data_IF_632209205929
#
_entry.id   IF_632209205929
#
_cell.length_a   1.000
_cell.length_b   1.000
_cell.length_c   1.000
_cell.angle_alpha   90.00
_cell.angle_beta   90.00
_cell.angle_gamma   90.00
#
_symmetry.space_group_name_H-M   'P 1'
#
loop_
_entity.id
_entity.type
_entity.pdbx_description
1 polymer ?
#
# COMPACT_ATOMS: atom_id res chain seq x y z
N UNK A 1 -17.02 -31.58 -37.71
CA UNK A 1 -16.93 -31.46 -36.34
C UNK A 1 -16.60 -32.89 -35.63
N UNK A 2 -18.38 -33.53 -36.24
CA UNK A 2 -18.58 -34.95 -35.51
C UNK A 2 -17.44 -36.62 -35.69
N UNK A 3 -16.98 -35.96 -36.81
CA UNK A 3 -15.84 -37.21 -37.34
C UNK A 3 -14.57 -36.44 -36.65
N UNK A 4 -14.19 -35.48 -36.31
CA UNK A 4 -12.66 -34.80 -35.78
C UNK A 4 -13.13 -35.42 -33.87
N UNK A 5 -14.19 -35.48 -33.38
CA UNK A 5 -14.42 -35.74 -32.43
C UNK A 5 -14.52 -37.22 -32.36
N UNK A 6 -14.74 -37.91 -33.30
CA UNK A 6 -14.60 -39.31 -32.81
C UNK A 6 -13.36 -40.23 -33.12
N UNK A 7 -12.15 -39.03 -33.86
CA UNK A 7 -11.48 -39.78 -34.14
C UNK A 7 -10.00 -38.45 -33.05
N UNK A 8 -10.46 -37.88 -31.92
CA UNK A 8 -9.90 -37.32 -30.75
C UNK A 8 -8.85 -36.42 -31.03
N UNK A 9 -9.41 -35.27 -32.01
CA UNK A 9 -8.85 -34.24 -32.70
C UNK A 9 -8.01 -32.83 -31.45
N UNK A 10 -6.82 -33.31 -31.50
CA UNK A 10 -6.91 -32.30 -30.41
C UNK A 10 -7.47 -30.77 -30.58
N UNK A 11 -7.85 -30.22 -29.62
CA UNK A 11 -8.54 -28.70 -29.58
C UNK A 11 -7.44 -27.58 -29.87
N UNK A 12 -6.39 -27.45 -29.68
CA UNK A 12 -5.39 -26.41 -30.35
C UNK A 12 -5.78 -26.58 -31.77
N UNK A 13 -5.52 -27.98 -32.45
CA UNK A 13 -5.34 -28.21 -33.71
C UNK A 13 -6.62 -27.57 -34.61
N UNK A 14 -8.06 -27.64 -33.71
CA UNK A 14 -9.20 -27.02 -34.42
C UNK A 14 -9.04 -25.87 -34.32
N UNK A 15 -8.75 -25.38 -33.27
CA UNK A 15 -8.61 -23.40 -32.79
C UNK A 15 -8.26 -23.20 -34.32
N UNK A 16 -6.88 -23.69 -34.47
CA UNK A 16 -5.95 -23.12 -35.52
C UNK A 16 -6.48 -23.52 -36.75
N UNK A 17 -7.32 -24.64 -37.43
CA UNK A 17 -7.67 -24.95 -38.36
C UNK A 17 -8.89 -23.94 -38.85
N UNK A 18 -9.34 -23.54 -37.84
CA UNK A 18 -10.26 -22.51 -38.28
C UNK A 18 -9.95 -20.93 -38.35
N UNK A 19 -8.75 -21.28 -38.08
CA UNK A 19 -7.78 -19.76 -38.21
C UNK A 19 -8.15 -18.64 -37.14
N UNK A 20 -8.57 -19.05 -35.66
CA UNK A 20 -9.21 -18.80 -34.84
C UNK A 20 -7.92 -17.57 -33.95
N UNK A 21 -6.55 -17.70 -34.12
CA UNK A 21 -5.46 -17.33 -33.83
C UNK A 21 -5.01 -15.79 -34.47
N UNK A 22 -5.80 -16.10 -35.45
CA UNK A 22 -5.55 -15.02 -36.50
C UNK A 22 -6.79 -13.60 -36.29
N UNK A 23 -7.64 -14.28 -35.44
CA UNK A 23 -9.34 -13.21 -34.84
C UNK A 23 -8.53 -12.03 -34.68
N UNK A 24 -7.90 -11.91 -33.39
CA UNK A 24 -7.68 -10.71 -32.26
C UNK A 24 -7.89 -10.30 -31.70
N UNK A 25 -8.85 -9.49 -31.36
CA UNK A 25 -9.95 -8.78 -30.81
C UNK A 25 -11.21 -9.10 -31.17
N UNK A 26 -11.79 -9.19 -32.35
CA UNK A 26 -12.83 -10.08 -32.17
C UNK A 26 -13.19 -11.44 -32.55
N UNK A 27 -11.87 -12.51 -31.54
CA UNK A 27 -12.37 -14.04 -31.37
C UNK A 27 -14.15 -14.27 -31.15
N UNK A 28 -14.51 -13.55 -30.12
CA UNK A 28 -15.41 -13.31 -29.58
C UNK A 28 -17.09 -13.59 -30.08
N UNK A 29 -17.18 -12.34 -30.90
CA UNK A 29 -18.17 -12.28 -32.53
C UNK A 29 -17.79 -13.01 -33.02
N UNK A 30 -16.62 -13.92 -33.45
CA UNK A 30 -16.56 -14.48 -34.83
C UNK A 30 -17.76 -16.05 -34.58
N UNK A 31 -18.23 -16.71 -35.31
CA UNK A 31 -19.19 -17.41 -35.47
C UNK A 31 -18.26 -18.88 -35.19
N UNK A 32 -17.08 -18.80 -35.50
CA UNK A 32 -15.88 -20.15 -35.69
C UNK A 32 -15.87 -20.55 -34.54
N UNK A 33 -15.47 -19.84 -33.57
CA UNK A 33 -15.12 -19.35 -32.02
C UNK A 33 -16.20 -20.50 -31.39
N UNK A 34 -17.55 -20.05 -31.79
CA UNK A 34 -18.67 -20.47 -31.32
C UNK A 34 -18.93 -21.53 -31.27
N UNK A 35 -18.64 -21.95 -32.81
CA UNK A 35 -18.17 -24.06 -33.00
C UNK A 35 -17.31 -24.71 -32.50
N UNK A 36 -15.92 -23.79 -32.16
CA UNK A 36 -14.99 -24.62 -32.06
C UNK A 36 -15.16 -24.47 -30.37
N UNK A 37 -15.99 -23.91 -29.40
CA UNK A 37 -16.41 -23.72 -27.93
C UNK A 37 -17.36 -25.12 -28.01
N UNK A 38 -18.42 -25.12 -29.23
CA UNK A 38 -18.79 -26.54 -28.79
C UNK A 38 -18.39 -27.61 -29.60
N UNK A 39 -17.44 -27.87 -30.18
CA UNK A 39 -16.35 -29.15 -30.39
C UNK A 39 -15.98 -29.31 -29.16
N UNK A 40 -15.65 -28.48 -28.29
CA UNK A 40 -15.07 -28.54 -27.22
C UNK A 40 -15.61 -29.54 -25.80
N UNK A 41 -16.59 -29.04 -26.25
CA UNK A 41 -18.12 -29.48 -25.29
C UNK A 41 -17.93 -31.04 -25.85
N UNK A 42 -17.91 -31.59 -27.40
CA UNK A 42 -18.34 -32.26 -27.90
C UNK A 42 -17.39 -33.53 -27.73
N UNK A 43 -16.22 -33.30 -27.52
CA UNK A 43 -14.78 -33.73 -27.23
C UNK A 43 -15.41 -34.29 -25.66
N UNK A 44 -15.53 -33.68 -24.97
CA UNK A 44 -14.91 -33.48 -23.31
C UNK A 44 -16.20 -34.42 -23.01
N UNK A 45 -17.43 -34.41 -23.65
CA UNK A 45 -18.57 -35.54 -23.67
C UNK A 45 -18.29 -36.52 -23.79
N UNK A 46 -17.15 -37.22 -25.10
CA UNK A 46 -16.55 -38.50 -25.54
C UNK A 46 -15.21 -38.74 -24.91
N UNK A 47 -14.57 -37.81 -24.28
CA UNK A 47 -13.07 -37.84 -23.46
C UNK A 47 -13.10 -37.72 -22.31
N UNK A 48 -13.90 -38.30 -21.41
CA UNK A 48 -13.95 -37.40 -20.14
C UNK A 48 -13.09 -38.17 -18.89
N UNK A 49 -11.90 -38.94 -19.41
CA UNK A 49 -10.63 -39.29 -18.40
C UNK A 49 -9.84 -37.89 -18.93
N UNK A 50 -10.00 -37.37 -19.57
CA UNK A 50 -9.00 -36.18 -19.99
C UNK A 50 -9.89 -35.03 -20.88
N UNK A 51 -10.35 -34.44 -20.20
CA UNK A 51 -11.23 -33.28 -21.10
C UNK A 51 -10.23 -31.78 -21.07
N UNK A 52 -10.58 -31.95 -22.48
CA UNK A 52 -9.74 -30.46 -22.63
C UNK A 52 -10.32 -28.85 -22.24
N UNK A 53 -9.58 -28.33 -21.94
CA UNK A 53 -9.43 -26.81 -21.49
C UNK A 53 -9.38 -25.59 -22.84
N UNK A 54 -10.75 -24.64 -22.15
CA UNK A 54 -10.68 -24.18 -23.51
C UNK A 54 -9.72 -22.64 -22.92
N UNK A 55 -9.30 -22.74 -22.04
CA UNK A 55 -8.26 -21.12 -21.55
C UNK A 55 -7.35 -21.15 -21.62
N UNK A 56 -6.09 -23.00 -21.52
CA UNK A 56 -5.19 -22.58 -22.16
C UNK A 56 -5.29 -22.77 -23.36
N UNK A 57 -5.90 -22.89 -24.16
CA UNK A 57 -5.58 -22.48 -25.38
C UNK A 57 -5.51 -21.40 -25.93
N UNK A 58 -6.63 -20.68 -25.59
CA UNK A 58 -6.36 -19.07 -25.74
C UNK A 58 -5.17 -18.46 -24.98
N UNK A 59 -4.46 -18.97 -23.90
CA UNK A 59 -3.35 -18.71 -23.38
C UNK A 59 -2.20 -18.58 -24.37
N UNK A 60 -2.03 -19.43 -25.10
CA UNK A 60 -1.06 -19.32 -26.43
C UNK A 60 -0.82 -18.30 -27.33
N UNK A 61 -1.83 -17.73 -27.03
CA UNK A 61 -1.69 -16.55 -28.04
C UNK A 61 -2.25 -15.07 -27.76
N UNK A 62 -3.11 -15.30 -26.18
CA UNK A 62 -3.48 -13.97 -25.39
C UNK A 62 -2.55 -14.01 -24.22
N UNK A 63 -2.44 -12.89 -23.67
CA UNK A 63 -1.32 -12.45 -22.46
C UNK A 63 -3.10 -12.36 -21.62
N UNK A 64 -2.81 -13.56 -20.16
CA UNK A 64 -3.68 -13.72 -19.02
C UNK A 64 -4.63 -12.31 -18.81
N UNK A 65 -3.88 -11.19 -18.78
CA UNK A 65 -4.48 -10.38 -18.35
C UNK A 65 -5.13 -9.16 -19.74
N UNK A 66 -5.26 -9.53 -21.02
CA UNK A 66 -5.72 -8.97 -22.04
C UNK A 66 -6.36 -9.84 -22.48
N UNK A 67 -6.66 -11.11 -22.20
CA UNK A 67 -7.55 -12.10 -22.45
C UNK A 67 -9.05 -12.22 -21.41
N UNK A 68 -8.68 -11.77 -20.31
CA UNK A 68 -9.73 -11.18 -19.63
C UNK A 68 -10.54 -10.18 -19.60
N UNK A 69 -9.70 -9.26 -20.29
CA UNK A 69 -10.20 -8.03 -20.88
C UNK A 69 -11.85 -8.27 -21.72
N UNK A 70 -11.02 -9.09 -22.77
CA UNK A 70 -11.70 -9.42 -23.54
C UNK A 70 -13.19 -10.47 -23.35
N UNK A 71 -13.07 -11.48 -21.91
CA UNK A 71 -14.00 -11.44 -21.53
C UNK A 71 -14.89 -10.92 -21.11
N UNK A 72 -14.31 -9.81 -20.29
CA UNK A 72 -15.53 -8.90 -19.53
C UNK A 72 -16.21 -8.39 -20.39
N UNK A 73 -15.43 -7.72 -21.93
CA UNK A 73 -16.45 -7.50 -22.68
C UNK A 73 -17.43 -8.09 -23.65
N UNK A 74 -16.77 -9.40 -24.12
CA UNK A 74 -18.03 -10.37 -24.89
C UNK A 74 -18.95 -10.40 -23.52
N UNK A 75 -18.83 -10.81 -21.82
CA UNK A 75 -19.83 -10.65 -21.35
C UNK A 75 -20.92 -9.60 -21.23
N UNK A 76 -20.70 -8.49 -21.82
CA UNK A 76 -21.63 -7.38 -22.05
C UNK A 76 -22.43 -7.31 -23.06
N UNK A 77 -22.06 -8.07 -24.19
CA UNK A 77 -22.99 -9.09 -25.52
C UNK A 77 -24.15 -9.68 -24.81
N UNK A 78 -25.05 -9.50 -25.43
CA UNK A 78 -25.80 -10.71 -25.29
C UNK A 78 -25.22 -12.03 -25.95
N UNK A 79 -25.12 -11.99 -27.18
CA UNK A 79 -24.84 -12.98 -27.83
C UNK A 79 -23.22 -13.46 -27.77
N UNK A 80 -22.70 -13.10 -26.72
CA UNK A 80 -21.32 -13.49 -26.17
C UNK A 80 -21.24 -14.11 -24.60
N UNK A 81 -22.35 -13.44 -24.23
CA UNK A 81 -22.40 -13.03 -22.39
C UNK A 81 -21.99 -15.02 -22.20
N UNK A 82 -22.67 -16.03 -22.45
CA UNK A 82 -22.80 -17.00 -22.28
C UNK A 82 -21.73 -18.09 -22.55
N UNK A 83 -20.89 -17.95 -23.69
CA UNK A 83 -19.52 -18.25 -23.95
C UNK A 83 -18.12 -17.92 -22.54
N UNK A 84 -18.59 -16.20 -22.59
CA UNK A 84 -17.54 -15.56 -21.96
C UNK A 84 -17.76 -16.01 -20.47
N UNK A 85 -18.86 -16.24 -19.65
CA UNK A 85 -19.04 -16.35 -18.30
C UNK A 85 -18.59 -17.84 -18.41
N UNK A 86 -18.86 -18.69 -18.98
CA UNK A 86 -18.14 -20.16 -18.96
C UNK A 86 -16.96 -20.18 -19.05
N UNK A 87 -15.91 -19.62 -19.87
CA UNK A 87 -14.71 -19.48 -19.61
C UNK A 87 -14.34 -18.79 -18.46
N UNK A 88 -14.84 -17.42 -18.02
CA UNK A 88 -14.34 -16.58 -16.76
C UNK A 88 -14.19 -18.05 -15.35
N UNK A 89 -15.46 -19.34 -15.93
CA UNK A 89 -15.94 -20.33 -14.71
C UNK A 89 -14.99 -21.32 -14.38
N UNK A 90 -14.31 -21.61 -15.85
CA UNK A 90 -13.19 -22.29 -15.68
C UNK A 90 -12.10 -22.52 -15.75
N UNK A 91 -11.61 -20.96 -15.82
CA UNK A 91 -10.11 -20.12 -15.78
C UNK A 91 -10.06 -20.11 -13.89
N UNK A 92 -11.30 -19.46 -13.37
CA UNK A 92 -11.40 -19.13 -11.90
C UNK A 92 -11.16 -20.74 -11.01
N UNK A 93 -12.04 -21.92 -11.70
CA UNK A 93 -12.27 -22.94 -11.58
C UNK A 93 -10.49 -23.64 -11.45
N UNK A 94 -9.72 -23.14 -12.67
CA UNK A 94 -8.90 -24.24 -12.88
C UNK A 94 -7.42 -23.03 -11.94
N UNK A 95 -7.26 -21.84 -11.32
CA UNK A 95 -6.62 -21.37 -10.41
C UNK A 95 -7.14 -22.02 -8.74
N UNK A 96 -7.90 -22.13 -9.06
CA UNK A 96 -8.89 -22.63 -7.72
C UNK A 96 -8.02 -24.56 -7.45
N UNK A 97 -8.65 -25.09 -8.85
CA UNK A 97 -7.89 -26.56 -8.20
C UNK A 97 -6.36 -26.08 -8.38
N UNK A 98 -5.74 -25.87 -8.78
CA UNK A 98 -4.49 -25.50 -9.11
C UNK A 98 -3.80 -24.59 -8.06
N UNK A 99 -4.66 -24.06 -6.79
CA UNK A 99 -4.48 -23.62 -5.47
C UNK A 99 -3.59 -22.15 -5.73
N UNK A 100 -3.78 -21.46 -7.13
CA UNK A 100 -3.46 -20.19 -7.32
C UNK A 100 -3.95 -19.16 -6.07
N UNK A 101 -2.64 -18.46 -5.29
CA UNK A 101 -2.74 -18.02 -4.33
C UNK A 101 -3.72 -16.30 -4.38
N UNK A 102 -4.35 -15.91 -3.26
CA UNK A 102 -5.16 -14.84 -4.02
C UNK A 102 -4.41 -13.65 -4.31
N UNK A 103 -3.05 -13.35 -3.71
CA UNK A 103 -1.95 -12.45 -4.14
C UNK A 103 -1.53 -12.62 -6.13
N UNK A 104 -1.06 -13.83 -6.09
CA UNK A 104 -0.38 -14.18 -7.76
C UNK A 104 -1.78 -13.97 -8.42
N UNK A 105 -3.03 -14.64 -8.06
CA UNK A 105 -4.28 -14.20 -8.81
C UNK A 105 -4.43 -12.42 -8.84
N UNK A 106 -4.35 -11.90 -8.15
CA UNK A 106 -4.38 -10.42 -8.31
C UNK A 106 -3.21 -9.86 -8.84
N UNK A 107 -2.44 -10.00 -9.19
CA UNK A 107 -1.15 -9.63 -10.33
C UNK A 107 -1.45 -10.12 -11.31
N UNK A 108 -2.37 -11.29 -12.25
CA UNK A 108 -2.66 -12.37 -13.41
C UNK A 108 -3.83 -11.17 -13.69
N UNK A 109 -4.51 -10.42 -12.94
CA UNK A 109 -5.89 -9.83 -13.80
C UNK A 109 -5.24 -8.46 -13.99
N UNK A 110 -3.89 -8.23 -13.80
CA UNK A 110 -3.39 -6.85 -13.71
C UNK A 110 -3.09 -5.81 -12.51
N UNK A 111 -3.60 -6.30 -11.76
CA UNK A 111 -3.53 -5.32 -10.54
C UNK A 111 -2.16 -4.88 -9.92
N UNK A 112 -1.33 -5.83 -10.36
CA UNK A 112 0.38 -6.03 -9.71
C UNK A 112 1.11 -4.23 -10.28
N UNK A 113 0.50 -3.24 -10.95
CA UNK A 113 0.93 -1.88 -10.63
C UNK A 113 -0.07 -1.24 -10.77
N UNK A 114 -1.21 -1.63 -10.50
CA UNK A 114 -1.80 -0.08 -10.90
C UNK A 114 -3.27 -0.31 -9.07
N UNK A 115 -2.43 -0.08 -8.14
CA UNK A 115 -2.97 -0.17 -6.66
C UNK A 115 -3.37 0.99 -6.96
N UNK A 116 -3.86 2.15 -7.28
CA UNK A 116 -4.51 3.67 -7.11
C UNK A 116 -5.98 3.71 -7.85
N UNK A 117 -6.01 2.49 -8.69
CA UNK A 117 -7.33 2.39 -10.02
C UNK A 117 -7.93 1.18 -9.37
N UNK A 118 -7.41 0.27 -8.61
CA UNK A 118 -7.68 -1.44 -8.29
C UNK A 118 -8.99 -1.58 -7.89
N UNK A 119 -9.63 -0.69 -7.18
CA UNK A 119 -10.79 -0.63 -5.97
C UNK A 119 -11.88 0.22 -7.42
N UNK A 120 -11.52 0.68 -8.31
CA UNK A 120 -12.65 1.28 -9.54
C UNK A 120 -12.81 0.17 -10.21
N UNK A 121 -12.08 -0.81 -10.95
CA UNK A 121 -12.00 -1.85 -11.99
C UNK A 121 -12.95 -2.58 -11.50
N UNK A 122 -13.62 -2.89 -12.43
CA UNK A 122 -14.72 -4.20 -12.50
C UNK A 122 -14.37 -5.24 -12.67
N UNK A 123 -13.30 -5.63 -12.89
CA UNK A 123 -12.16 -6.87 -12.51
C UNK A 123 -12.18 -6.95 -11.10
N UNK A 124 -11.94 -6.23 -10.12
CA UNK A 124 -12.30 -6.35 -8.28
C UNK A 124 -13.18 -7.55 -8.09
N UNK A 125 -14.25 -6.82 -8.33
CA UNK A 125 -15.33 -7.80 -7.88
C UNK A 125 -15.59 -9.31 -7.99
N UNK A 126 -14.34 -9.69 -9.46
CA UNK A 126 -14.56 -10.87 -9.75
C UNK A 126 -13.27 -11.63 -8.72
N UNK A 127 -12.30 -10.26 -8.54
CA UNK A 127 -11.10 -10.76 -7.64
C UNK A 127 -11.50 -11.07 -6.16
N UNK A 128 -12.35 -10.24 -6.15
CA UNK A 128 -13.31 -10.30 -4.46
C UNK A 128 -14.06 -11.90 -3.96
N UNK A 129 -14.42 -11.77 -5.50
CA UNK A 129 -15.70 -13.41 -5.46
C UNK A 129 -14.39 -14.23 -5.07
N UNK A 130 -13.23 -14.67 -6.38
CA UNK A 130 -12.48 -15.45 -6.23
C UNK A 130 -11.60 -15.58 -4.85
N UNK A 131 -11.25 -14.60 -4.09
CA UNK A 131 -10.84 -14.70 -2.72
C UNK A 131 -11.71 -15.28 -2.16
N UNK A 132 -12.68 -14.94 -1.84
CA UNK A 132 -13.91 -15.94 -0.65
C UNK A 132 -13.99 -17.26 -1.58
N UNK A 133 -13.93 -17.33 -2.51
CA UNK A 133 -14.10 -18.60 -3.44
C UNK A 133 -13.16 -19.87 -2.55
N UNK A 134 -11.94 -19.02 -2.72
CA UNK A 134 -10.26 -19.64 -2.49
C UNK A 134 -10.32 -19.92 -0.72
N UNK A 135 -10.77 -18.66 0.25
CA UNK A 135 -10.97 -19.43 1.82
C UNK A 135 -12.22 -19.93 1.99
N UNK A 136 -12.68 -20.02 1.15
CA UNK A 136 -14.02 -21.72 1.54
C UNK A 136 -13.46 -22.68 0.95
N UNK A 137 -12.20 -22.82 0.03
CA UNK A 137 -12.18 -24.15 -0.28
C UNK A 137 -10.78 -24.38 0.55
N UNK A 138 -10.02 -23.47 0.67
CA UNK A 138 -8.51 -23.73 2.05
C UNK A 138 -8.52 -23.09 2.71
N UNK A 139 -9.31 -23.48 4.09
CA UNK A 139 -9.55 -22.85 5.34
C UNK A 139 -8.37 -22.16 6.05
N UNK A 140 -7.31 -23.56 5.53
CA UNK A 140 -5.97 -23.58 6.59
C UNK A 140 -4.99 -22.58 5.41
N UNK A 141 -5.40 -21.78 4.47
CA UNK A 141 -4.84 -20.89 3.90
C UNK A 141 -5.08 -19.43 3.42
N UNK A 142 -6.46 -19.24 4.58
CA UNK A 142 -7.17 -18.67 4.39
C UNK A 142 -6.29 -17.26 4.47
N UNK A 143 -6.85 -16.32 3.38
CA UNK A 143 -6.37 -14.52 3.61
C UNK A 143 -7.31 -13.96 3.65
N UNK A 144 -7.01 -12.49 3.74
CA UNK A 144 -7.72 -11.48 3.85
C UNK A 144 -6.95 -10.73 2.57
N UNK A 145 -8.49 -9.85 2.93
CA UNK A 145 -8.03 -8.98 1.12
C UNK A 145 -6.96 -8.18 1.37
N UNK A 146 -6.89 -7.49 2.73
CA UNK A 146 -5.84 -6.70 3.44
C UNK A 146 -4.36 -6.99 3.73
N UNK A 147 -4.48 -8.67 3.75
CA UNK A 147 -2.98 -9.05 3.31
C UNK A 147 -2.87 -9.49 2.12
N UNK A 148 -3.82 -10.27 1.28
CA UNK A 148 -3.29 -9.89 0.04
C UNK A 148 -2.93 -8.78 -0.57
N UNK A 149 -3.55 -7.31 -0.14
CA UNK A 149 -2.79 -6.22 -0.95
C UNK A 149 -1.69 -5.44 -0.45
N UNK A 150 -1.24 -6.67 0.91
CA UNK A 150 0.02 -6.14 1.49
C UNK A 150 1.20 -6.78 1.16
N UNK A 151 0.83 -7.95 0.91
CA UNK A 151 1.65 -9.27 0.04
C UNK A 151 2.34 -8.59 -1.17
N UNK A 152 1.34 -8.02 -2.24
CA UNK A 152 1.64 -7.51 -3.53
C UNK A 152 2.06 -5.81 -3.81
N UNK A 153 1.30 -5.30 -2.46
CA UNK A 153 1.97 -3.86 -2.65
C UNK A 153 3.12 -3.23 -1.72
N UNK A 154 3.53 -4.21 -0.59
CA UNK A 154 3.61 -3.49 0.57
C UNK A 154 3.14 -2.40 1.66
N UNK A 155 3.36 -2.73 2.90
CA UNK A 155 2.44 -1.67 4.00
C UNK A 155 2.45 -0.04 3.18
N UNK A 156 3.46 0.10 2.56
CA UNK A 156 3.35 1.51 2.28
C UNK A 156 2.80 1.99 1.31
N UNK A 157 3.08 0.74 -0.19
CA UNK A 157 1.98 0.30 -0.86
C UNK A 157 0.34 0.58 -1.05
N UNK A 158 -0.18 0.20 0.09
CA UNK A 158 -1.32 -0.14 0.18
C UNK A 158 -1.60 1.21 0.85
N UNK A 159 -1.36 1.61 1.91
CA UNK A 159 -1.45 2.85 2.95
C UNK A 159 -1.53 4.21 1.88
N UNK A 160 -1.23 4.11 0.61
CA UNK A 160 -1.11 5.35 -0.08
C UNK A 160 -1.97 4.99 -1.11
N UNK A 161 -2.66 3.60 -1.67
CA UNK A 161 -3.58 3.39 -2.20
C UNK A 161 -4.87 3.67 -1.88
N UNK A 162 -5.12 3.61 -0.41
CA UNK A 162 -6.61 3.07 0.61
C UNK A 162 -6.32 4.95 0.60
N UNK A 163 -5.46 5.58 0.49
CA UNK A 163 -5.57 7.51 0.47
C UNK A 163 -6.18 7.87 -0.77
N UNK A 164 -5.48 7.16 -1.82
CA UNK A 164 -5.81 7.99 -2.62
C UNK A 164 -7.43 7.46 -3.05
N UNK A 165 -8.41 6.13 -2.74
CA UNK A 165 -9.25 5.72 -3.12
C UNK A 165 -10.35 6.07 -2.17
N UNK A 166 -9.86 7.18 -0.81
CA UNK A 166 -10.70 7.92 0.05
C UNK A 166 -11.23 9.06 -0.80
N UNK A 167 -10.69 9.76 -1.73
CA UNK A 167 -10.79 10.86 -2.68
C UNK A 167 -12.21 10.76 -3.48
N UNK A 168 -12.34 9.57 -4.06
CA UNK A 168 -13.82 8.75 -5.16
C UNK A 168 -14.28 8.70 -3.85
N UNK A 169 -15.86 9.22 -4.48
CA UNK A 169 -16.83 8.98 -3.56
C UNK A 169 -17.44 7.17 -3.67
N UNK A 170 -17.43 7.02 -5.04
CA UNK A 170 -17.20 5.54 -5.64
C UNK A 170 -16.35 4.23 -4.04
N UNK A 171 -15.36 4.99 -4.30
CA UNK A 171 -14.27 3.94 -3.20
C UNK A 171 -13.64 4.21 -1.86
N UNK A 172 -14.96 5.41 -1.33
CA UNK A 172 -14.41 5.68 -0.10
C UNK A 172 -15.21 4.86 1.23
N UNK A 173 -16.03 4.08 1.13
CA UNK A 173 -16.52 3.11 2.16
C UNK A 173 -15.59 1.63 1.81
N UNK A 174 -15.05 1.50 1.22
CA UNK A 174 -14.16 0.32 0.74
C UNK A 174 -12.44 0.84 1.37
N UNK A 175 -12.34 1.54 1.14
CA UNK A 175 -10.76 2.64 1.61
C UNK A 175 -11.01 2.92 3.07
N UNK A 176 -12.42 3.19 3.71
CA UNK A 176 -11.96 3.14 5.12
C UNK A 176 -11.99 2.20 5.95
N UNK A 177 -12.63 1.06 5.51
CA UNK A 177 -13.09 -0.16 5.96
C UNK A 177 -11.45 -0.89 5.63
N UNK A 178 -10.98 -1.31 4.75
CA UNK A 178 -9.97 -1.76 3.95
C UNK A 178 -8.23 -0.70 5.14
N UNK A 179 -8.61 0.55 4.92
CA UNK A 179 -7.83 1.29 6.22
C UNK A 179 -7.73 0.71 7.57
N UNK A 180 -8.85 0.74 8.07
CA UNK A 180 -9.45 -0.27 9.38
C UNK A 180 -8.45 -1.19 9.61
N UNK A 181 -9.03 -2.46 8.50
CA UNK A 181 -8.73 -3.47 8.52
C UNK A 181 -6.83 -3.49 8.18
N UNK A 182 -6.50 -2.79 7.65
CA UNK A 182 -4.65 -2.47 8.06
C UNK A 182 -4.15 -2.11 9.21
N UNK A 183 -4.84 -1.19 9.91
CA UNK A 183 -4.48 -0.97 11.65
C UNK A 183 -4.83 -2.47 12.25
N UNK A 184 -5.90 -2.79 11.95
CA UNK A 184 -5.89 -4.36 12.86
C UNK A 184 -5.22 -5.53 12.45
N UNK A 185 -4.90 -5.66 11.09
CA UNK A 185 -3.94 -6.51 10.90
C UNK A 185 -2.41 -6.85 11.27
N UNK A 186 -1.98 -4.92 11.35
CA UNK A 186 -0.68 -4.44 11.96
C UNK A 186 -0.61 -4.96 13.85
N UNK A 187 -1.94 -5.01 13.90
CA UNK A 187 -2.01 -4.85 15.54
C UNK A 187 -2.38 -6.15 16.10
N UNK A 188 -2.95 -7.05 15.10
CA UNK A 188 -2.83 -8.69 15.34
C UNK A 188 -1.50 -9.42 14.98
N UNK A 189 -0.25 -8.88 14.15
CA UNK A 189 0.79 -9.31 13.68
C UNK A 189 1.64 -8.55 14.59
N UNK A 190 1.07 -7.95 15.60
CA UNK A 190 2.33 -7.26 16.98
C UNK A 190 3.42 -6.18 16.20
N UNK A 191 3.38 -6.03 14.95
CA UNK A 191 4.17 -4.90 14.25
C UNK A 191 4.59 -4.32 15.07
N UNK A 192 5.75 -3.95 15.20
CA UNK A 192 6.49 -2.78 16.26
C UNK A 192 6.00 -1.43 15.26
N UNK A 193 5.27 -0.45 16.57
CA UNK A 193 5.58 1.11 15.66
C UNK A 193 6.96 1.65 14.92
N UNK A 194 8.17 1.01 15.79
CA UNK A 194 9.14 1.71 15.49
C UNK A 194 9.89 1.06 13.99
N UNK A 195 9.71 0.11 13.85
CA UNK A 195 9.68 -1.39 12.58
C UNK A 195 9.11 -0.57 11.82
N UNK A 196 7.73 -0.45 11.60
CA UNK A 196 6.49 0.11 11.03
C UNK A 196 7.42 1.41 10.14
N UNK A 197 7.65 2.62 11.45
CA UNK A 197 8.06 3.51 10.98
C UNK A 197 9.56 3.35 9.73
N UNK A 198 10.01 2.96 9.66
CA UNK A 198 10.80 2.39 8.59
C UNK A 198 10.42 1.63 7.63
N UNK A 199 9.35 0.84 8.00
CA UNK A 199 8.87 0.12 6.62
C UNK A 199 7.85 1.16 5.51
N UNK A 200 7.48 1.96 6.34
CA UNK A 200 7.01 3.28 5.34
C UNK A 200 7.93 4.32 5.42
N UNK A 201 9.05 4.57 5.20
CA UNK A 201 10.20 5.35 4.67
C UNK A 201 9.43 6.17 5.23
N UNK A 202 9.67 6.86 6.59
CA UNK A 202 8.68 7.73 7.10
C UNK A 202 10.84 8.82 7.24
N UNK A 203 11.66 7.93 8.12
CA UNK A 203 13.11 8.40 7.51
C UNK A 203 13.14 8.93 6.64
N UNK A 204 12.59 9.08 5.20
CA UNK A 204 13.04 9.88 4.70
C UNK A 204 12.33 10.48 3.83
N UNK A 205 11.71 11.28 4.77
CA UNK A 205 10.53 12.47 4.57
C UNK A 205 10.90 13.62 4.93
N UNK A 206 10.28 14.80 4.57
CA UNK A 206 11.37 15.84 4.48
C UNK A 206 10.40 16.48 5.43
N UNK A 207 10.67 17.68 5.61
CA UNK A 207 9.95 19.10 6.54
C UNK A 207 8.30 18.86 6.20
N UNK A 208 7.47 18.54 4.93
CA UNK A 208 6.29 18.52 4.90
C UNK A 208 5.60 17.58 5.04
N UNK A 209 5.59 16.72 6.15
CA UNK A 209 5.06 15.54 6.80
C UNK A 209 3.86 15.95 6.87
N UNK A 210 3.21 16.71 7.51
CA UNK A 210 2.29 17.08 8.01
C UNK A 210 0.56 16.58 7.36
N UNK A 211 0.87 16.62 5.80
CA UNK A 211 -0.49 15.84 5.32
C UNK A 211 0.05 15.08 4.86
N UNK A 212 1.25 14.37 4.88
CA UNK A 212 1.69 13.04 4.72
C UNK A 212 0.87 11.54 5.01
N UNK A 213 0.38 10.72 4.14
CA UNK A 213 -0.43 9.82 4.68
C UNK A 213 -0.21 8.79 5.11
N UNK A 214 0.92 8.33 4.88
CA UNK A 214 1.94 7.35 5.56
C UNK A 214 2.19 8.14 7.03
N UNK A 215 2.45 9.14 7.12
CA UNK A 215 2.97 9.55 8.62
C UNK A 215 1.39 9.83 9.56
N UNK A 216 0.15 10.20 8.70
CA UNK A 216 -1.20 10.42 9.77
C UNK A 216 -1.25 8.27 9.98
N UNK A 217 -1.17 8.02 9.27
CA UNK A 217 -1.50 6.41 9.68
C UNK A 217 -0.37 5.90 10.64
N UNK A 218 0.68 6.23 10.69
CA UNK A 218 1.72 5.71 11.34
C UNK A 218 0.97 6.39 13.11
N UNK A 219 0.95 7.85 12.67
CA UNK A 219 0.41 8.43 14.36
C UNK A 219 -0.98 7.59 14.74
N UNK A 220 -1.99 7.56 13.80
CA UNK A 220 -3.09 7.21 14.18
C UNK A 220 -2.60 5.32 14.89
N UNK A 221 -1.97 4.42 14.01
CA UNK A 221 -1.33 3.00 14.47
C UNK A 221 -0.61 3.07 15.71
N UNK A 222 0.69 4.29 15.91
CA UNK A 222 1.18 4.51 16.84
C UNK A 222 0.37 4.25 18.29
N UNK A 223 -0.79 5.30 18.71
CA UNK A 223 -1.56 5.45 19.25
C UNK A 223 -2.08 4.39 20.28
N UNK A 224 -2.79 3.66 19.32
CA UNK A 224 -3.55 2.21 19.22
C UNK A 224 -2.46 1.66 19.70
N UNK A 225 -1.28 1.28 19.50
CA UNK A 225 -0.18 0.13 19.94
C UNK A 225 0.40 0.42 21.34
N UNK A 226 0.60 1.65 21.34
CA UNK A 226 0.78 1.91 22.94
C UNK A 226 -0.76 2.16 24.11
N UNK A 227 -1.35 2.39 23.82
CA UNK A 227 -2.44 1.96 24.15
C UNK A 227 -2.75 0.25 24.33
N UNK A 228 -2.34 -0.62 23.52
CA UNK A 228 -2.59 -1.79 23.62
C UNK A 228 -1.16 -2.65 24.60
N UNK A 229 -0.13 -1.73 24.62
CA UNK A 229 1.54 -2.12 24.99
C UNK A 229 2.34 -1.27 25.64
N UNK A 230 1.41 -0.44 27.04
CA UNK A 230 2.09 0.63 27.27
C UNK A 230 3.59 0.67 27.90
N UNK A 231 3.82 -0.79 28.06
CA UNK A 231 5.52 -1.53 28.23
C UNK A 231 6.40 -1.03 27.22
N UNK A 232 5.56 -0.74 25.91
CA UNK A 232 6.59 -0.20 24.45
C UNK A 232 6.79 1.12 24.39
N UNK A 233 5.68 2.13 25.00
CA UNK A 233 5.91 3.58 24.52
C UNK A 233 6.95 4.25 24.16
N UNK A 234 8.10 3.96 25.37
CA UNK A 234 9.42 4.62 24.60
C UNK A 234 9.99 3.93 23.72
N UNK A 235 10.26 2.77 23.35
CA UNK A 235 10.55 2.64 22.00
C UNK A 235 9.75 2.41 20.96
N UNK A 236 8.60 3.06 21.04
CA UNK A 236 8.06 3.35 19.33
C UNK A 236 8.34 4.60 18.60
N UNK A 237 9.74 5.41 19.38
CA UNK A 237 10.48 6.77 18.73
C UNK A 237 12.18 6.29 18.51
N UNK A 238 12.30 5.22 18.77
CA UNK A 238 14.13 4.69 19.05
C UNK A 238 14.59 4.69 17.22
N UNK A 239 14.00 4.56 16.74
CA UNK A 239 14.31 4.51 14.71
C UNK A 239 14.51 6.16 14.73
N UNK A 240 13.97 6.76 15.47
CA UNK A 240 13.69 8.56 15.16
C UNK A 240 14.89 9.56 15.56
N UNK A 241 15.37 8.57 16.33
CA UNK A 241 16.48 9.02 17.11
C UNK A 241 17.82 9.17 16.75
N UNK A 242 17.60 7.72 15.45
CA UNK A 242 18.84 7.05 14.83
C UNK A 242 19.27 7.69 13.30
N UNK A 243 17.54 7.95 13.11
CA UNK A 243 17.66 7.98 11.76
C UNK A 243 16.74 9.21 10.97
N UNK A 244 16.29 10.21 11.56
CA UNK A 244 16.08 11.73 11.33
C UNK A 244 17.06 12.72 11.86
N UNK A 245 17.25 13.69 11.33
CA UNK A 245 17.67 15.04 11.93
C UNK A 245 17.41 15.41 13.30
N UNK A 246 17.64 15.73 14.71
CA UNK A 246 17.41 16.65 15.68
C UNK A 246 15.93 17.63 15.49
N UNK A 247 16.36 17.89 14.39
CA UNK A 247 15.25 19.37 14.49
C UNK A 247 14.08 18.74 13.44
N UNK A 248 14.25 17.62 12.65
CA UNK A 248 12.51 17.12 12.38
C UNK A 248 12.34 16.12 13.36
N UNK A 249 12.90 15.38 14.30
CA UNK A 249 12.54 14.70 15.64
C UNK A 249 11.78 15.08 16.30
N UNK A 250 12.67 16.94 16.80
CA UNK A 250 11.42 17.92 17.65
C UNK A 250 10.07 18.19 17.22
N UNK A 251 10.07 18.34 15.61
CA UNK A 251 8.94 18.77 15.18
C UNK A 251 7.81 17.38 14.98
N UNK A 252 8.19 15.94 14.75
CA UNK A 252 7.50 14.89 14.56
C UNK A 252 6.73 14.84 16.30
N UNK A 253 7.66 14.86 17.29
CA UNK A 253 7.27 14.70 18.48
C UNK A 253 6.36 16.06 19.07
N UNK A 254 6.29 17.09 18.61
CA UNK A 254 5.20 17.72 18.72
C UNK A 254 4.18 17.31 18.41
N UNK A 255 3.86 16.66 16.92
CA UNK A 255 2.91 16.24 16.70
C UNK A 255 2.52 14.63 17.32
N UNK A 256 3.39 13.95 17.88
CA UNK A 256 2.53 13.32 18.78
C UNK A 256 2.67 13.36 19.85
N UNK A 257 2.75 14.74 20.64
CA UNK A 257 2.55 15.34 22.07
C UNK A 257 0.70 15.76 21.69
N UNK A 258 0.12 16.08 20.25
CA UNK A 258 -1.63 15.83 20.53
C UNK A 258 -2.25 14.46 20.37
N UNK A 259 -1.64 13.36 20.94
CA UNK A 259 -2.35 12.24 21.06
C UNK A 259 -2.02 11.50 22.45
N UNK A 260 -3.38 11.38 23.01
CA UNK A 260 -2.55 11.11 24.35
C UNK A 260 -2.01 9.84 25.28
N UNK A 261 -1.74 8.83 24.10
CA UNK A 261 -0.89 7.96 24.59
C UNK A 261 0.56 7.84 23.95
N UNK A 262 0.88 9.02 22.92
CA UNK A 262 1.45 9.37 23.32
C UNK A 262 2.46 10.23 23.80
N UNK A 263 1.29 11.18 24.15
CA UNK A 263 2.03 12.33 24.92
C UNK A 263 3.34 12.60 25.72
N UNK A 264 3.17 11.69 26.83
CA UNK A 264 4.29 11.60 27.96
C UNK A 264 5.45 11.22 27.32
N UNK A 265 5.40 10.25 26.77
CA UNK A 265 6.44 9.16 25.75
C UNK A 265 7.42 10.46 24.59
N UNK A 266 6.08 10.30 23.88
CA UNK A 266 7.22 11.74 23.18
C UNK A 266 7.46 13.41 24.05
N UNK A 267 6.68 13.60 25.31
CA UNK A 267 7.56 14.49 25.72
C UNK A 267 8.63 14.44 26.46
N UNK A 268 9.07 12.97 26.65
CA UNK A 268 10.00 12.46 27.28
C UNK A 268 11.31 12.23 26.53
N UNK A 269 10.70 11.91 25.59
CA UNK A 269 12.16 11.64 24.17
C UNK A 269 12.77 12.91 23.67
N UNK A 270 11.42 14.12 23.75
CA UNK A 270 11.87 15.72 23.43
C UNK A 270 12.72 16.18 24.24
N UNK A 271 12.14 16.00 25.85
CA UNK A 271 13.33 16.73 26.54
C UNK A 271 14.63 16.61 26.72
N UNK A 272 14.66 14.79 26.72
CA UNK A 272 16.32 14.07 26.48
C UNK A 272 16.90 14.44 25.42
N UNK A 273 16.28 14.78 24.09
CA UNK A 273 16.69 15.16 23.01
C UNK A 273 17.23 16.93 23.23
N UNK A 274 16.15 17.61 23.71
CA UNK A 274 16.71 18.67 23.53
C UNK A 274 17.95 18.78 24.44
N UNK A 275 17.77 18.42 25.95
CA UNK A 275 18.88 18.47 26.84
C UNK A 275 20.18 18.08 26.19
N UNK A 276 20.31 17.00 25.54
CA UNK A 276 21.30 16.20 24.49
C UNK A 276 22.07 17.47 23.53
N UNK A 277 21.10 17.82 22.63
CA UNK A 277 21.30 18.95 21.62
C UNK A 277 22.11 20.29 23.21
N UNK A 278 21.63 20.88 24.09
CA UNK A 278 22.21 22.25 24.91
C UNK A 278 23.61 21.19 25.53
N UNK A 279 23.99 20.28 25.19
CA UNK A 279 24.91 19.49 26.42
C UNK A 279 26.12 19.82 25.37
N UNK A 280 25.96 19.43 23.60
CA UNK A 280 26.56 19.92 22.50
C UNK A 280 27.62 20.98 22.65
N UNK A 281 28.59 21.03 22.74
CA UNK A 281 29.55 22.44 22.62
C UNK A 281 29.11 22.92 21.60
N UNK A 282 28.31 22.91 20.94
CA UNK A 282 28.59 24.02 19.52
C UNK A 282 27.67 25.29 19.78
N UNK A 283 28.37 26.21 18.59
CA UNK A 283 27.81 27.63 19.11
C UNK A 283 26.10 28.14 19.24
N UNK A 284 26.05 29.25 19.64
CA UNK A 284 24.52 29.23 20.15
C UNK A 284 23.56 29.39 18.57
N UNK A 285 24.54 29.73 17.12
CA UNK A 285 23.55 29.56 15.87
C UNK A 285 23.44 28.31 15.54
N UNK A 286 24.42 27.10 16.08
CA UNK A 286 23.96 26.06 15.09
C UNK A 286 23.21 25.91 16.06
N UNK A 287 22.94 25.96 17.86
CA UNK A 287 22.21 25.39 18.35
C UNK A 287 20.42 25.79 18.07
N UNK A 288 20.66 27.46 17.53
CA UNK A 288 19.48 27.73 17.42
C UNK A 288 18.71 26.93 15.64
N UNK A 289 19.66 26.73 15.38
CA UNK A 289 18.76 26.15 13.97
C UNK A 289 18.68 24.50 14.49
N UNK A 290 19.26 23.38 15.28
CA UNK A 290 18.67 21.97 15.63
C UNK A 290 17.81 22.32 16.55
N UNK A 291 17.10 23.21 16.99
CA UNK A 291 16.10 23.45 18.09
C UNK A 291 14.88 23.78 16.67
N UNK A 292 15.80 24.26 15.53
CA UNK A 292 14.76 24.81 14.71
C UNK A 292 13.77 26.30 15.08
N UNK A 293 14.51 26.66 15.87
CA UNK A 293 14.31 28.35 16.65
C UNK A 293 14.26 28.85 15.41
N UNK A 294 14.92 29.03 14.31
CA UNK A 294 15.01 29.83 12.78
C UNK A 294 13.42 29.89 12.08
N UNK A 295 12.85 28.42 12.55
CA UNK A 295 11.38 28.41 11.36
C UNK A 295 10.25 29.13 12.33
N UNK A 296 10.88 29.38 13.81
CA UNK A 296 9.73 29.81 14.78
C UNK A 296 8.91 31.53 14.27
N UNK A 297 9.60 32.10 13.21
CA UNK A 297 9.44 33.48 12.57
C UNK A 297 8.59 34.41 14.11
N UNK A 298 7.47 35.29 13.95
CA UNK A 298 7.16 35.80 14.84
C UNK A 298 6.62 35.35 16.58
N UNK A 299 6.45 34.06 16.08
CA UNK A 299 6.24 33.37 17.46
C UNK A 299 7.48 32.56 18.23
N UNK A 300 8.63 33.18 18.05
CA UNK A 300 10.06 32.76 18.25
C UNK A 300 9.91 33.09 19.83
N UNK A 301 9.15 34.66 20.43
CA UNK A 301 9.21 34.44 22.20
C UNK A 301 8.17 33.57 22.55
N UNK A 302 7.46 33.09 22.13
CA UNK A 302 6.57 32.13 22.83
C UNK A 302 7.06 30.63 22.92
N UNK A 303 7.81 30.00 22.05
CA UNK A 303 8.27 28.71 22.14
C UNK A 303 8.76 28.32 23.08
N UNK A 304 8.41 27.33 23.61
CA UNK A 304 8.94 26.85 25.13
C UNK A 304 10.50 26.52 24.62
N UNK A 305 11.29 26.48 23.44
CA UNK A 305 12.79 26.34 23.15
C UNK A 305 13.72 27.16 23.24
N UNK A 306 12.39 28.77 23.39
CA UNK A 306 13.36 29.91 23.15
C UNK A 306 14.31 30.16 24.08
N UNK A 307 13.57 30.16 25.55
CA UNK A 307 14.59 30.26 27.27
C UNK A 307 15.21 29.25 27.31
N UNK A 308 15.57 27.93 27.20
CA UNK A 308 16.37 26.83 26.77
C UNK A 308 17.67 27.45 26.45
N UNK A 309 17.47 27.95 24.79
CA UNK A 309 18.18 28.51 24.19
C UNK A 309 19.31 29.90 24.21
N UNK A 310 18.55 30.85 25.39
CA UNK A 310 19.04 31.91 25.95
C UNK A 310 19.46 31.41 26.85
N UNK A 311 19.27 30.69 28.03
CA UNK A 311 20.13 30.50 28.90
C UNK A 311 21.91 29.55 28.48
N UNK A 312 20.96 28.41 27.20
CA UNK A 312 22.65 28.45 26.95
C UNK A 312 24.07 29.52 26.20
N UNK A 313 22.82 30.14 25.89
CA UNK A 313 24.07 31.43 24.96
C UNK A 313 24.47 32.34 25.94
N UNK A 314 23.96 32.36 27.29
CA UNK A 314 24.73 33.16 28.81
C UNK A 314 25.73 31.83 29.18
N UNK A 315 25.51 30.69 29.15
CA UNK A 315 26.35 29.99 29.88
C UNK A 315 27.87 29.82 28.60
N UNK A 316 27.61 29.60 27.43
CA UNK A 316 28.52 29.77 26.36
C UNK A 316 29.10 30.87 26.61
N UNK A 317 28.84 31.79 26.78
CA UNK A 317 29.40 33.35 26.68
C UNK A 317 30.16 33.13 27.84
N UNK A 318 29.93 32.63 28.84
CA UNK A 318 30.69 32.66 30.60
C UNK A 318 32.27 32.03 29.79
N UNK A 319 32.33 30.81 29.35
CA UNK A 319 33.42 30.13 29.12
C UNK A 319 33.86 30.48 27.96
N UNK A 320 33.11 31.18 26.90
CA UNK A 320 34.17 31.65 25.83
C UNK A 320 33.99 33.35 25.85
N UNK A 321 34.58 33.93 26.56
CA UNK A 321 34.43 35.73 26.65
C UNK A 321 35.22 36.04 25.24
N UNK A 322 36.07 35.55 24.91
CA UNK A 322 36.36 36.45 23.61
C UNK A 322 35.71 35.86 21.67
N UNK A 323 34.97 35.29 22.23
CA UNK A 323 33.73 34.40 21.50
C UNK A 323 32.44 34.79 21.33
N UNK A 324 32.06 35.73 21.97
CA UNK A 324 30.95 35.84 22.54
C UNK A 324 29.63 36.28 21.71
N UNK A 325 28.53 35.57 21.47
CA UNK A 325 27.60 35.48 20.28
C UNK A 325 26.73 36.59 21.22
N UNK A 326 26.30 37.75 20.71
CA UNK A 326 25.24 38.21 20.96
C UNK A 326 24.09 38.11 20.15
N UNK A 327 23.07 37.59 21.32
CA UNK A 327 21.23 37.48 20.40
C UNK A 327 20.95 38.97 19.62
N UNK A 328 21.39 38.43 18.58
CA UNK A 328 21.27 39.87 17.17
C UNK A 328 20.05 38.82 16.39
N UNK A 329 18.49 39.28 16.54
CA UNK A 329 17.71 38.68 16.42
C UNK A 329 17.92 39.45 14.94
N UNK A 330 17.95 39.09 13.56
CA UNK A 330 17.85 39.25 12.24
C UNK A 330 16.33 38.94 12.11
N UNK A 331 15.77 39.70 11.95
CA UNK A 331 14.71 40.00 10.90
C UNK A 331 14.58 39.50 9.93
N UNK A 332 13.68 38.85 9.28
CA UNK A 332 13.44 38.47 7.76
C UNK A 332 13.47 39.96 6.57
N UNK A 333 13.50 41.04 7.34
CA UNK A 333 13.52 42.03 6.63
C UNK A 333 14.87 43.28 7.39
N UNK A 334 16.38 42.58 8.26
CA UNK A 334 17.13 43.03 8.08
C UNK A 334 17.72 43.92 8.99
N UNK A 335 16.52 44.22 10.21
CA UNK A 335 16.75 45.20 11.29
C UNK A 335 17.00 44.20 12.22
N UNK A 336 17.93 44.71 13.18
CA UNK A 336 18.89 44.06 14.51
C UNK A 336 18.08 44.62 15.63
N UNK A 337 17.57 43.73 17.03
CA UNK A 337 17.17 44.15 17.84
C UNK A 337 17.90 43.91 18.87
#
# INVERSE_FOLDING_TARGET
MEHWVKVGKDPDDVFHLFKLDKTGDKLFSNPEFTAWVKYVDDFNAKHVEEPALITPTLMNYYSEGILFKMVQAAKKETETKDIATKLETEWLQTWLRNRKSPDKALIDFGFGKAADTLLESPLFSIWAKYLDDFNEKYPDKKTTMIETFTKTFGDAGVTTMLHAAKKSIKTYDIAKKLKSDQLKMWLSSEKSADDLFMTLHLDKIGYDFNDNPLFKTWMSYANVFIKKHPEKKTSVFSSWEDHISDRLLIKMLEEAKKFPAMENAASKVQTEKIQGILARKNTPEEIFKLLGLDDAGDDILTTPLFQPWLEYVKDFNKHNPNQRVYCVGKSKYGENW
#
